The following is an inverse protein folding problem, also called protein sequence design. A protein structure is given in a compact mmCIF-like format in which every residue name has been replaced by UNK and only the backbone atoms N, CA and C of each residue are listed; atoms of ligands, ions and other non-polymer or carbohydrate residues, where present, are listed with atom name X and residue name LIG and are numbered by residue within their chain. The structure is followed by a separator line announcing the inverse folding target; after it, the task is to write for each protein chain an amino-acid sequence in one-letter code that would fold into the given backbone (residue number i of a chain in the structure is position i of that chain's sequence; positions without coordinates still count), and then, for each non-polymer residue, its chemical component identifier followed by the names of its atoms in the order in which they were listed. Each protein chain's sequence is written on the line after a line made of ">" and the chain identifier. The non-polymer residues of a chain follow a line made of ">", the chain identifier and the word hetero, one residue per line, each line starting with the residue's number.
data_IF_079002628810
#
_entry.id   IF_079002628810
#
_cell.length_a   1.000
_cell.length_b   1.000
_cell.length_c   1.000
_cell.angle_alpha   90.00
_cell.angle_beta   90.00
_cell.angle_gamma   90.00
#
_symmetry.space_group_name_H-M   'P 1'
#
loop_
_entity.id
_entity.type
_entity.pdbx_description
1 polymer ?
#
# COMPACT_ATOMS: atom_id res chain seq x y z
N UNK A 1 -13.91 3.11 -19.49
CA UNK A 1 -13.01 2.83 -18.44
C UNK A 1 -13.36 1.28 -18.52
N UNK A 2 -14.23 0.97 -17.51
CA UNK A 2 -14.35 -0.11 -16.74
C UNK A 2 -13.95 -1.61 -17.89
N UNK A 3 -14.17 -1.16 -19.29
CA UNK A 3 -13.89 -2.41 -19.89
C UNK A 3 -12.30 -2.62 -20.33
N UNK A 4 -11.31 -1.38 -19.98
CA UNK A 4 -10.06 -1.54 -20.17
C UNK A 4 -9.43 -2.02 -18.92
N UNK A 5 -10.09 -1.74 -17.75
CA UNK A 5 -9.66 -2.77 -16.21
C UNK A 5 -9.90 -3.98 -16.31
N UNK A 6 -11.04 -4.11 -16.89
CA UNK A 6 -11.29 -5.89 -17.06
C UNK A 6 -10.17 -6.49 -17.91
N UNK A 7 -9.95 -6.01 -19.25
CA UNK A 7 -9.24 -6.63 -20.13
C UNK A 7 -7.51 -6.45 -19.39
N UNK A 8 -6.93 -5.63 -19.01
CA UNK A 8 -5.55 -6.14 -17.94
C UNK A 8 -5.24 -6.50 -16.96
N UNK A 9 -6.60 -6.95 -16.23
CA UNK A 9 -6.78 -8.27 -15.34
C UNK A 9 -6.90 -9.37 -16.04
N UNK A 10 -7.55 -9.59 -17.41
CA UNK A 10 -7.47 -10.70 -17.96
C UNK A 10 -6.30 -11.24 -18.58
N UNK A 11 -5.53 -9.95 -19.04
CA UNK A 11 -4.13 -9.97 -19.47
C UNK A 11 -3.40 -10.30 -18.67
N UNK A 12 -3.59 -10.36 -17.31
CA UNK A 12 -2.05 -10.18 -16.31
C UNK A 12 -2.45 -11.33 -15.65
N UNK A 13 -3.75 -12.27 -15.54
CA UNK A 13 -4.17 -13.32 -15.18
C UNK A 13 -3.88 -14.66 -16.28
N UNK A 14 -4.12 -14.24 -17.64
CA UNK A 14 -3.58 -14.97 -18.55
C UNK A 14 -2.27 -15.18 -18.47
N UNK A 15 -1.23 -14.30 -18.39
CA UNK A 15 0.24 -14.20 -18.43
C UNK A 15 0.63 -15.31 -17.33
N UNK A 16 -0.19 -15.05 -16.29
CA UNK A 16 0.28 -15.85 -14.67
C UNK A 16 0.12 -17.36 -15.11
N UNK A 17 -1.13 -17.93 -15.64
CA UNK A 17 -1.60 -19.02 -16.34
C UNK A 17 -0.88 -20.03 -17.65
N UNK A 18 -0.16 -19.31 -18.19
CA UNK A 18 0.51 -19.43 -19.32
C UNK A 18 2.31 -19.42 -19.12
N UNK A 19 2.64 -19.24 -17.92
CA UNK A 19 3.42 -19.18 -17.59
C UNK A 19 3.92 -20.97 -16.63
N UNK A 20 2.64 -21.34 -16.02
CA UNK A 20 2.37 -22.11 -15.17
C UNK A 20 2.12 -23.83 -16.10
N UNK A 21 1.78 -23.39 -16.97
CA UNK A 21 1.14 -24.37 -18.32
C UNK A 21 2.45 -24.88 -18.64
N UNK A 22 3.72 -23.64 -19.75
CA UNK A 22 5.06 -24.65 -20.17
C UNK A 22 5.75 -25.19 -19.17
N UNK A 23 5.46 -24.79 -17.48
CA UNK A 23 6.44 -25.71 -16.81
C UNK A 23 5.93 -26.88 -16.38
N UNK A 24 4.27 -26.98 -16.22
CA UNK A 24 3.66 -28.56 -16.27
C UNK A 24 4.10 -29.23 -17.37
N UNK A 25 4.48 -29.14 -18.80
CA UNK A 25 4.62 -30.04 -19.57
C UNK A 25 5.48 -30.89 -20.28
N UNK A 26 7.16 -30.07 -19.55
CA UNK A 26 8.27 -29.91 -19.46
C UNK A 26 8.85 -31.30 -18.75
N UNK A 27 8.21 -31.10 -16.95
CA UNK A 27 8.37 -32.01 -16.08
C UNK A 27 7.52 -33.61 -16.43
N UNK A 28 6.88 -33.80 -17.35
CA UNK A 28 6.02 -35.13 -17.32
C UNK A 28 7.04 -36.33 -17.02
N UNK A 29 8.67 -35.59 -17.87
CA UNK A 29 9.70 -37.01 -17.67
C UNK A 29 10.59 -36.95 -17.40
N UNK A 30 10.91 -36.06 -15.96
CA UNK A 30 11.90 -35.60 -15.31
C UNK A 30 12.08 -36.78 -14.15
N UNK A 31 13.00 -37.25 -13.59
CA UNK A 31 13.55 -38.10 -12.32
C UNK A 31 12.80 -36.89 -10.93
N UNK A 32 12.19 -37.40 -10.03
CA UNK A 32 11.85 -36.60 -9.16
C UNK A 32 13.31 -35.67 -8.45
N UNK A 33 14.28 -36.15 -8.87
CA UNK A 33 15.27 -35.69 -8.27
C UNK A 33 15.66 -33.92 -9.11
N UNK A 34 15.62 -34.46 -10.68
CA UNK A 34 15.90 -33.51 -11.47
C UNK A 34 14.26 -32.76 -11.05
N UNK A 35 13.25 -33.34 -11.23
CA UNK A 35 12.10 -32.35 -11.31
C UNK A 35 12.05 -30.84 -9.76
N UNK A 36 12.80 -31.53 -9.15
CA UNK A 36 13.02 -30.57 -7.64
C UNK A 36 14.10 -29.66 -8.16
N UNK A 37 15.34 -29.77 -9.09
CA UNK A 37 16.44 -29.45 -9.23
C UNK A 37 15.78 -28.50 -10.65
N UNK A 38 15.52 -28.70 -11.17
CA UNK A 38 14.56 -27.32 -11.93
C UNK A 38 13.60 -26.84 -11.64
N UNK A 39 12.67 -26.71 -10.50
CA UNK A 39 12.27 -26.06 -10.16
C UNK A 39 12.90 -25.26 -8.92
N UNK A 40 13.75 -25.05 -8.39
CA UNK A 40 15.14 -24.27 -7.47
C UNK A 40 15.30 -24.16 -8.51
N UNK A 41 15.98 -24.25 -9.97
CA UNK A 41 16.23 -22.99 -10.83
C UNK A 41 15.68 -22.39 -11.64
N UNK A 42 14.48 -22.98 -12.20
CA UNK A 42 13.70 -22.10 -12.31
C UNK A 42 13.26 -20.93 -11.65
N UNK A 43 13.03 -21.26 -10.27
CA UNK A 43 12.49 -20.15 -8.97
C UNK A 43 13.83 -19.39 -8.62
N UNK A 44 14.73 -19.67 -9.12
CA UNK A 44 16.26 -19.16 -8.99
C UNK A 44 16.33 -18.33 -9.81
N UNK A 45 16.21 -18.42 -11.32
CA UNK A 45 16.11 -17.81 -12.92
C UNK A 45 14.81 -16.41 -12.98
N UNK A 46 13.79 -17.13 -12.71
CA UNK A 46 12.50 -16.48 -12.84
C UNK A 46 11.59 -15.57 -11.75
N UNK A 47 12.52 -15.87 -11.04
CA UNK A 47 12.50 -15.18 -9.59
C UNK A 47 12.52 -13.90 -9.36
N UNK A 48 12.16 -12.24 -9.29
CA UNK A 48 12.48 -11.08 -8.78
C UNK A 48 13.91 -11.13 -7.99
N UNK A 49 13.97 -12.51 -6.76
CA UNK A 49 14.90 -12.48 -6.09
C UNK A 49 16.34 -13.50 -6.46
N UNK A 50 16.75 -13.15 -7.50
CA UNK A 50 17.95 -13.37 -8.06
C UNK A 50 18.84 -12.74 -7.18
N UNK A 51 19.95 -13.34 -6.72
CA UNK A 51 20.81 -13.17 -5.95
C UNK A 51 22.02 -12.09 -6.38
N UNK A 52 21.89 -11.50 -7.91
CA UNK A 52 22.51 -10.63 -8.20
C UNK A 52 22.41 -9.18 -7.61
N UNK A 53 21.64 -8.81 -6.34
CA UNK A 53 20.95 -7.41 -6.61
C UNK A 53 21.19 -7.06 -4.87
N UNK A 54 22.78 -7.98 -3.80
CA UNK A 54 23.24 -7.59 -3.20
C UNK A 54 23.64 -5.39 -3.13
N UNK A 55 23.72 -4.94 -3.77
CA UNK A 55 23.70 -3.31 -4.14
C UNK A 55 22.79 -2.87 -3.74
N UNK A 56 21.05 -3.30 -4.41
CA UNK A 56 19.97 -2.95 -3.83
C UNK A 56 19.34 -2.97 -2.06
N UNK A 57 19.92 -3.67 -1.50
CA UNK A 57 19.11 -4.08 -0.29
C UNK A 57 19.30 -3.32 1.05
N UNK A 58 20.30 -2.27 1.03
CA UNK A 58 20.74 -1.01 1.94
C UNK A 58 19.60 -0.04 1.74
N UNK A 59 18.72 0.12 2.97
CA UNK A 59 17.91 1.44 3.29
C UNK A 59 19.17 1.91 4.04
N UNK A 60 19.91 3.04 2.93
CA UNK A 60 20.54 4.09 3.75
C UNK A 60 19.77 5.21 4.27
N UNK A 61 19.74 6.01 5.39
CA UNK A 61 19.12 6.86 6.09
C UNK A 61 19.04 7.93 5.16
N UNK A 62 18.10 8.83 4.83
CA UNK A 62 18.32 10.23 3.93
C UNK A 62 16.36 10.41 3.66
N UNK A 63 16.50 11.42 3.24
CA UNK A 63 15.15 11.99 2.81
C UNK A 63 14.48 11.08 1.79
N UNK A 64 12.78 10.66 1.63
CA UNK A 64 11.80 10.21 1.24
C UNK A 64 11.16 10.90 1.01
N UNK A 65 10.66 10.36 -0.17
CA UNK A 65 9.19 10.92 -0.88
C UNK A 65 8.39 9.69 -1.69
N UNK A 66 7.36 9.34 -0.92
CA UNK A 66 6.52 8.18 -1.12
C UNK A 66 5.01 9.22 -1.45
N UNK A 67 4.78 8.85 -3.19
CA UNK A 67 2.88 8.75 -3.92
C UNK A 67 2.27 7.28 -3.56
N UNK A 68 1.23 7.91 -3.03
CA UNK A 68 0.74 6.24 -2.71
C UNK A 68 -0.77 6.56 -3.75
N UNK A 69 -0.99 5.92 -4.82
CA UNK A 69 -2.51 5.52 -5.06
C UNK A 69 -3.42 4.42 -3.69
N UNK A 70 -4.13 4.69 -3.29
CA UNK A 70 -5.09 4.02 -2.22
C UNK A 70 -6.47 3.54 -2.90
N UNK A 71 -7.03 2.90 -2.13
CA UNK A 71 -8.59 2.12 -2.21
C UNK A 71 -9.02 1.69 -0.88
N UNK A 72 -10.14 1.99 -0.35
CA UNK A 72 -10.72 1.81 0.82
C UNK A 72 -12.22 1.03 0.56
N UNK A 73 -12.38 -0.08 1.60
CA UNK A 73 -13.82 -0.75 1.43
C UNK A 73 -14.52 -0.59 2.93
N UNK A 74 -15.22 -0.10 3.14
CA UNK A 74 -16.06 0.14 4.55
C UNK A 74 -16.60 -1.08 5.00
N UNK A 75 -16.45 -1.35 6.40
CA UNK A 75 -16.59 -2.19 7.15
C UNK A 75 -17.97 -2.78 7.72
N UNK A 76 -18.53 -1.50 7.90
CA UNK A 76 -19.75 -1.35 8.26
C UNK A 76 -21.07 -0.24 7.72
N UNK A 77 -22.12 0.08 7.90
CA UNK A 77 -22.86 1.17 7.48
C UNK A 77 -21.97 2.47 7.29
N UNK A 78 -21.99 2.71 6.50
CA UNK A 78 -21.43 4.61 6.64
C UNK A 78 -22.51 5.20 6.64
N UNK A 79 -22.16 6.35 7.98
CA UNK A 79 -22.76 7.29 8.05
C UNK A 79 -22.68 8.23 6.33
N UNK A 80 -24.03 8.95 6.35
CA UNK A 80 -23.78 10.07 5.10
C UNK A 80 -23.08 11.15 5.02
N UNK A 81 -22.39 11.70 4.37
CA UNK A 81 -22.25 11.57 3.23
C UNK A 81 -21.29 10.74 2.84
N UNK A 82 -20.65 9.82 3.65
CA UNK A 82 -19.55 8.64 3.06
C UNK A 82 -20.24 7.85 2.39
N UNK A 83 -19.29 7.10 1.26
CA UNK A 83 -19.85 5.71 0.68
C UNK A 83 -19.01 4.39 1.46
N UNK A 84 -19.71 3.10 0.96
CA UNK A 84 -18.83 2.16 1.04
C UNK A 84 -17.23 1.84 0.58
N UNK A 85 -17.01 2.55 -0.19
CA UNK A 85 -15.75 3.09 -0.76
C UNK A 85 -15.11 4.16 -1.28
N UNK A 86 -13.61 4.21 -1.32
CA UNK A 86 -13.33 5.71 -1.92
C UNK A 86 -12.17 4.95 -2.62
N UNK A 87 -11.57 6.02 -3.54
CA UNK A 87 -10.28 6.02 -4.12
C UNK A 87 -9.57 7.31 -4.06
N UNK A 88 -8.13 7.31 -3.83
CA UNK A 88 -7.51 8.52 -3.36
C UNK A 88 -5.80 8.43 -3.95
N UNK A 89 -5.79 9.49 -3.48
CA UNK A 89 -3.98 9.64 -4.22
C UNK A 89 -3.89 10.72 -2.83
N UNK A 90 -2.21 9.99 -2.48
CA UNK A 90 -1.48 10.75 -1.44
C UNK A 90 0.42 10.71 -1.52
N UNK A 91 0.71 11.64 -1.07
CA UNK A 91 1.95 11.93 -1.07
C UNK A 91 2.46 12.03 0.09
N UNK A 92 3.51 11.45 0.75
CA UNK A 92 4.29 11.55 2.17
C UNK A 92 5.89 11.94 1.64
N UNK A 93 6.14 13.09 2.53
CA UNK A 93 7.32 13.72 2.53
C UNK A 93 8.24 13.66 4.05
N UNK A 94 9.30 12.99 4.47
CA UNK A 94 9.86 12.78 5.18
C UNK A 94 11.53 12.47 5.30
N UNK A 95 11.93 11.69 6.29
CA UNK A 95 13.03 11.45 6.60
C UNK A 95 13.33 10.07 7.41
N UNK A 96 14.15 9.18 6.65
CA UNK A 96 14.35 7.63 7.10
C UNK A 96 15.82 7.39 7.63
N UNK A 97 15.37 7.02 8.50
CA UNK A 97 16.57 6.72 9.92
C UNK A 97 17.36 5.25 9.58
N UNK A 98 18.49 5.44 10.09
CA UNK A 98 19.47 3.84 9.61
C UNK A 98 18.79 3.32 10.68
N UNK A 99 18.43 3.13 11.37
CA UNK A 99 17.51 2.30 11.97
C UNK A 99 16.40 1.11 11.76
N UNK A 100 15.75 2.33 10.38
CA UNK A 100 14.65 1.70 9.48
C UNK A 100 13.45 2.35 10.04
N UNK A 101 13.80 3.46 11.13
CA UNK A 101 12.42 4.34 11.05
C UNK A 101 12.29 5.23 10.53
N UNK A 102 10.92 5.91 10.14
CA UNK A 102 10.82 6.88 8.84
C UNK A 102 9.43 7.88 9.68
N UNK A 103 10.00 8.68 9.78
CA UNK A 103 8.71 9.86 9.95
C UNK A 103 8.80 11.11 8.90
N UNK A 104 7.38 11.24 8.40
CA UNK A 104 6.87 11.79 7.40
C UNK A 104 5.46 13.23 7.75
N UNK A 105 5.66 13.52 6.37
CA UNK A 105 4.50 14.20 6.77
C UNK A 105 3.40 13.94 5.36
N UNK A 106 2.18 13.53 5.38
CA UNK A 106 1.51 13.86 4.11
C UNK A 106 0.64 14.47 4.29
N UNK A 107 0.16 14.49 2.56
CA UNK A 107 -1.30 15.15 2.58
C UNK A 107 -2.03 14.16 0.72
N UNK A 108 -3.26 14.22 1.06
CA UNK A 108 -3.91 13.61 -0.03
C UNK A 108 -5.01 13.76 -0.67
N UNK A 109 -5.89 13.42 -1.74
CA UNK A 109 -7.60 13.50 -1.80
C UNK A 109 -8.15 12.03 -2.28
N UNK A 110 -9.08 12.68 -1.36
CA UNK A 110 -9.94 11.27 -1.07
C UNK A 110 -11.06 11.33 -1.88
N UNK A 111 -11.36 10.81 -2.53
CA UNK A 111 -12.78 10.73 -3.39
C UNK A 111 -13.48 9.99 -3.31
N UNK A 112 -15.04 10.25 -2.74
CA UNK A 112 -15.79 9.30 -2.45
C UNK A 112 -17.59 9.53 -2.93
N UNK A 113 -18.52 8.75 -2.87
CA UNK A 113 -19.27 9.12 -3.73
C UNK A 113 -20.13 10.13 -3.81
N UNK A 114 -19.94 11.02 -2.57
CA UNK A 114 -20.99 12.25 -2.42
C UNK A 114 -20.03 12.94 -2.23
N UNK A 115 -18.56 13.08 -2.11
CA UNK A 115 -17.72 14.18 -2.68
C UNK A 115 -16.35 14.00 -2.03
N UNK A 116 -15.38 14.66 -1.58
CA UNK A 116 -14.08 14.66 -1.73
C UNK A 116 -13.75 15.13 0.09
N UNK A 117 -12.75 14.42 0.51
CA UNK A 117 -11.78 14.80 1.78
C UNK A 117 -10.31 15.00 1.20
N UNK A 118 -9.72 15.86 2.01
CA UNK A 118 -8.53 16.42 1.92
C UNK A 118 -8.07 16.00 2.79
N UNK A 119 -6.69 14.69 3.41
CA UNK A 119 -5.90 14.51 4.30
C UNK A 119 -5.03 14.76 4.55
N UNK A 120 -4.79 15.40 5.91
CA UNK A 120 -3.45 15.94 6.37
C UNK A 120 -2.98 15.21 7.46
N UNK A 121 -1.82 14.58 7.58
CA UNK A 121 -1.45 13.80 8.58
C UNK A 121 0.30 13.80 8.95
N UNK A 122 0.51 13.03 9.78
CA UNK A 122 1.95 12.31 10.15
C UNK A 122 2.04 11.36 9.60
N UNK A 123 2.85 10.68 9.29
CA UNK A 123 3.27 9.21 8.75
C UNK A 123 4.40 8.75 9.65
N UNK A 124 4.57 7.51 10.46
CA UNK A 124 5.31 6.83 10.94
C UNK A 124 5.79 5.52 10.33
N UNK A 125 6.53 5.05 10.28
CA UNK A 125 6.81 4.07 9.38
C UNK A 125 8.21 3.54 9.65
N UNK A 126 8.00 2.28 9.63
CA UNK A 126 9.22 1.11 10.73
C UNK A 126 9.36 -0.30 9.91
N UNK A 127 10.57 -0.01 8.90
CA UNK A 127 10.85 -0.76 7.59
C UNK A 127 11.68 -2.35 8.40
N UNK A 128 11.50 -3.19 8.01
CA UNK A 128 11.74 -4.72 8.63
C UNK A 128 12.62 -5.62 7.40
N UNK A 129 13.59 -6.14 7.76
CA UNK A 129 14.38 -7.28 7.16
C UNK A 129 15.41 -6.86 6.14
N UNK A 130 16.19 -7.73 6.22
CA UNK A 130 17.81 -7.66 5.69
C UNK A 130 17.87 -8.05 4.26
N UNK A 131 16.38 -8.35 3.64
CA UNK A 131 16.65 -9.30 2.01
C UNK A 131 15.91 -7.95 1.18
N UNK A 132 15.66 -8.37 -0.40
CA UNK A 132 15.32 -7.64 -1.49
C UNK A 132 14.05 -7.01 -0.66
N UNK A 133 13.14 -7.69 -0.35
CA UNK A 133 11.99 -7.26 -0.16
C UNK A 133 12.08 -7.36 1.31
N UNK A 134 11.40 -5.75 1.92
CA UNK A 134 11.11 -5.62 3.10
C UNK A 134 9.82 -5.54 3.66
N UNK A 135 9.45 -5.72 5.05
CA UNK A 135 8.13 -6.06 5.04
C UNK A 135 8.32 -3.84 6.22
N UNK A 136 7.33 -3.93 6.25
CA UNK A 136 7.12 -2.46 6.70
C UNK A 136 5.68 -2.43 7.86
N UNK A 137 5.61 -1.80 8.57
CA UNK A 137 4.70 -1.55 9.48
C UNK A 137 4.55 0.17 9.35
N UNK A 138 3.10 0.80 9.21
CA UNK A 138 2.69 2.16 9.00
C UNK A 138 2.03 2.60 9.90
N UNK A 139 1.73 3.64 10.30
CA UNK A 139 0.59 4.21 11.35
C UNK A 139 0.75 5.82 10.90
N UNK A 140 -0.53 5.91 10.03
CA UNK A 140 -0.90 7.53 9.62
C UNK A 140 -2.32 8.27 10.69
N UNK A 141 -2.05 9.12 10.90
CA UNK A 141 -2.89 10.26 11.94
C UNK A 141 -3.09 11.39 11.72
N UNK A 142 -4.08 12.16 11.47
CA UNK A 142 -4.35 13.64 11.46
C UNK A 142 -5.64 13.44 10.98
N UNK A 143 -5.60 14.96 10.52
CA UNK A 143 -7.21 15.61 10.08
C UNK A 143 -7.43 15.43 8.53
N UNK A 144 -8.52 14.93 8.38
CA UNK A 144 -9.73 14.70 7.10
C UNK A 144 -10.43 16.28 7.12
N UNK A 145 -9.87 16.23 6.41
CA UNK A 145 -10.49 18.38 5.40
C UNK A 145 -11.64 18.25 4.35
N UNK A 146 -12.62 19.01 4.51
CA UNK A 146 -13.63 19.14 3.64
C UNK A 146 -13.25 20.54 3.47
N UNK A 147 -13.29 21.70 2.36
CA UNK A 147 -12.91 22.88 2.50
C UNK A 147 -14.21 23.38 1.68
N UNK A 148 -15.82 22.94 1.22
CA UNK A 148 -16.67 23.15 1.13
C UNK A 148 -17.49 23.42 1.93
N UNK A 149 -17.37 22.25 3.26
CA UNK A 149 -17.96 22.30 4.44
C UNK A 149 -17.12 21.92 5.42
N UNK A 150 -16.49 23.08 6.19
CA UNK A 150 -15.70 22.31 7.07
C UNK A 150 -15.67 22.33 8.23
N UNK A 151 -16.92 22.38 9.12
CA UNK A 151 -17.48 22.65 10.36
C UNK A 151 -17.79 20.91 10.73
N UNK A 152 -18.93 20.65 9.55
CA UNK A 152 -19.66 19.61 9.57
C UNK A 152 -18.64 18.09 8.82
N UNK A 153 -17.83 18.50 7.84
CA UNK A 153 -16.70 17.00 7.45
C UNK A 153 -15.58 17.02 7.58
N UNK A 154 -15.07 17.85 8.39
CA UNK A 154 -13.41 17.73 9.35
C UNK A 154 -13.83 16.76 10.34
N UNK A 155 -13.12 15.67 9.99
CA UNK A 155 -12.63 14.34 11.14
C UNK A 155 -11.16 14.08 11.70
N UNK A 156 -11.07 13.24 12.57
CA UNK A 156 -9.77 13.10 13.25
C UNK A 156 -9.51 11.24 12.68
N UNK A 157 -8.69 11.21 11.78
CA UNK A 157 -8.67 9.83 11.95
C UNK A 157 -7.42 9.31 12.27
N UNK A 158 -7.54 7.65 12.47
CA UNK A 158 -5.60 6.66 12.10
C UNK A 158 -6.05 5.78 11.32
N UNK A 159 -4.86 5.10 10.78
CA UNK A 159 -4.55 4.37 9.90
C UNK A 159 -3.17 3.41 10.00
N UNK A 160 -3.76 2.60 11.07
CA UNK A 160 -2.64 1.43 11.25
C UNK A 160 -2.75 0.62 9.95
N UNK A 161 -1.13 -0.08 9.52
CA UNK A 161 -1.49 -0.74 8.85
C UNK A 161 0.14 -1.43 8.98
N UNK A 162 0.40 -2.36 7.50
CA UNK A 162 1.52 -3.03 7.40
C UNK A 162 1.64 -3.16 5.68
N UNK A 163 2.90 -3.50 5.55
CA UNK A 163 3.25 -3.66 3.59
C UNK A 163 4.61 -4.22 3.52
N UNK A 164 4.80 -4.49 2.15
CA UNK A 164 5.93 -4.94 1.68
C UNK A 164 6.51 -3.80 0.82
N UNK A 165 7.97 -3.47 0.75
CA UNK A 165 8.59 -2.60 -0.13
C UNK A 165 9.54 -3.62 -0.96
N UNK A 166 9.38 -3.07 -2.11
CA UNK A 166 10.33 -4.50 -3.31
C UNK A 166 11.12 -3.20 -4.18
N UNK A 167 12.44 -3.15 -3.90
CA UNK A 167 13.28 -2.05 -4.70
C UNK A 167 13.44 -2.45 -6.50
N UNK A 168 12.87 -1.55 -6.76
CA UNK A 168 12.89 -0.94 -8.52
C UNK A 168 14.68 -1.16 -9.14
N UNK A 169 15.13 0.41 -8.26
CA UNK A 169 16.22 0.54 -8.31
C UNK A 169 17.04 1.13 -7.33
N UNK A 170 18.47 1.53 -7.74
CA UNK A 170 18.76 2.05 -6.40
C UNK A 170 18.30 3.19 -5.44
N UNK A 171 17.12 4.40 -5.92
CA UNK A 171 16.76 5.19 -5.55
C UNK A 171 14.80 4.66 -5.37
N UNK A 172 14.71 4.09 -5.99
CA UNK A 172 13.53 3.64 -6.47
C UNK A 172 12.28 2.58 -6.16
N UNK A 173 11.71 2.57 -5.25
CA UNK A 173 10.97 0.97 -4.59
C UNK A 173 9.12 0.81 -4.93
N UNK A 174 8.98 0.27 -4.86
CA UNK A 174 7.62 -0.33 -5.02
C UNK A 174 7.11 -0.20 -3.51
N UNK A 175 5.92 -0.03 -3.42
CA UNK A 175 5.49 0.08 -1.72
C UNK A 175 4.13 -0.55 -2.55
N UNK A 176 3.76 -1.20 -1.35
CA UNK A 176 2.40 -2.03 -1.35
C UNK A 176 1.87 -2.30 -0.06
N UNK A 177 1.07 -1.75 0.53
CA UNK A 177 0.36 -1.74 1.77
C UNK A 177 -1.31 -1.92 1.81
N UNK A 178 -1.51 -2.66 3.65
CA UNK A 178 -2.96 -2.75 3.45
C UNK A 178 -3.17 -2.15 4.91
N UNK A 179 -4.21 -1.74 5.70
CA UNK A 179 -4.35 -0.78 6.63
C UNK A 179 -5.91 -0.71 7.19
N UNK A 180 -6.15 -0.72 8.34
CA UNK A 180 -7.39 -0.02 8.97
C UNK A 180 -7.26 1.92 9.16
N UNK A 181 -8.40 2.27 8.12
CA UNK A 181 -8.14 4.07 8.42
C UNK A 181 -9.59 3.79 9.15
N UNK A 182 -9.66 4.02 10.48
CA UNK A 182 -10.58 4.46 11.23
C UNK A 182 -10.65 6.42 11.16
N UNK A 183 -11.97 6.46 10.71
CA UNK A 183 -12.25 8.19 11.32
C UNK A 183 -12.96 8.56 12.87
N UNK A 184 -13.40 9.48 12.90
CA UNK A 184 -14.45 10.05 14.07
C UNK A 184 -14.50 11.19 14.16
N UNK A 185 -15.97 11.71 13.88
CA UNK A 185 -15.98 12.79 13.45
C UNK A 185 -15.72 14.34 14.89
N UNK A 186 -15.73 15.20 14.78
CA UNK A 186 -15.62 16.39 15.08
C UNK A 186 -15.90 16.33 17.19
N UNK A 187 -17.31 16.35 16.69
CA UNK A 187 -18.28 16.38 17.86
C UNK A 187 -17.86 15.18 18.67
N UNK A 188 -18.03 14.90 18.59
CA UNK A 188 -17.66 13.19 19.65
C UNK A 188 -16.44 13.69 20.47
N UNK A 189 -15.57 14.39 20.54
CA UNK A 189 -14.97 14.98 21.54
C UNK A 189 -15.12 16.12 21.75
N UNK A 190 -16.12 16.68 21.91
CA UNK A 190 -17.54 17.83 22.67
C UNK A 190 -18.30 17.02 23.21
N UNK A 191 -18.78 15.64 23.00
CA UNK A 191 -20.31 15.36 23.47
C UNK A 191 -20.40 14.03 23.95
N UNK A 192 -20.80 13.44 25.05
CA UNK A 192 -20.85 11.91 25.18
C UNK A 192 -21.97 11.25 24.79
N UNK A 193 -22.34 11.88 23.51
CA UNK A 193 -23.30 11.10 22.83
C UNK A 193 -22.91 10.32 21.98
N UNK A 194 -23.27 9.31 21.32
CA UNK A 194 -22.51 8.42 19.89
C UNK A 194 -22.11 9.25 19.02
N UNK A 195 -21.20 9.06 19.21
CA UNK A 195 -20.12 9.83 17.53
C UNK A 195 -20.03 8.52 16.28
N UNK A 196 -20.38 9.09 15.48
CA UNK A 196 -20.19 8.44 14.16
C UNK A 196 -18.79 8.02 14.17
N UNK A 197 -18.22 6.93 13.96
CA UNK A 197 -16.83 5.72 13.48
C UNK A 197 -16.91 5.21 12.47
N UNK A 198 -16.38 5.82 11.36
CA UNK A 198 -16.55 4.93 9.90
C UNK A 198 -14.41 4.37 9.87
N UNK A 199 -15.03 2.99 9.72
CA UNK A 199 -13.94 2.10 9.41
C UNK A 199 -14.23 1.68 8.12
N UNK A 200 -12.54 1.68 7.61
CA UNK A 200 -12.68 1.03 6.61
C UNK A 200 -11.31 0.06 6.11
N UNK A 201 -11.05 -1.22 5.65
CA UNK A 201 -9.82 -1.30 4.70
C UNK A 201 -9.52 -0.70 3.82
N UNK A 202 -8.30 -0.67 4.08
CA UNK A 202 -7.54 0.62 2.93
C UNK A 202 -6.58 -0.47 2.22
N UNK A 203 -6.12 -0.11 1.09
CA UNK A 203 -4.89 -0.70 0.25
C UNK A 203 -4.55 0.38 -0.85
N UNK A 204 -3.42 0.29 -0.51
CA UNK A 204 -2.05 1.39 -1.15
C UNK A 204 -1.12 0.40 -1.70
N UNK A 205 -0.57 1.33 -2.90
CA UNK A 205 0.03 0.77 -4.15
C UNK A 205 0.66 2.07 -4.25
N UNK A 206 1.74 2.51 -3.89
CA UNK A 206 2.93 3.18 -4.11
C UNK A 206 4.36 3.26 -4.64
N UNK A 207 4.82 4.46 -4.90
CA UNK A 207 6.14 4.66 -5.34
C UNK A 207 7.24 5.44 -4.42
N UNK A 208 8.18 4.64 -3.87
CA UNK A 208 8.66 5.21 -2.78
C UNK A 208 10.37 5.74 -3.22
N UNK A 209 10.51 7.12 -3.33
CA UNK A 209 11.90 7.33 -3.42
C UNK A 209 12.54 7.57 -1.99
N UNK A 210 14.31 7.81 -2.25
CA UNK A 210 14.93 7.69 -1.18
C UNK A 210 16.07 8.25 -1.96
N UNK A 211 16.55 9.54 -1.50
CA UNK A 211 17.89 10.41 -1.55
C UNK A 211 19.03 10.05 -0.80
#
# INVERSE_FOLDING_TARGET
>A
MKRLFTVLIALVLTASFAGAQIVTERCWHLDKVQFLQHKQDFWRSHMLFSTSAKSYSSMTGGLYNITELQYGFGLAEVGVPFSHHYGGISNVTGYLFGSGLALGAGIGYNQYNDGYIIPLYGDIRYFMGKQRIKFFLVGDGGFMMNFENFKDYSRVFVNPGAGLIVPLNKNLRLSFSAGLLTMWDRDVLKDSGAGYRDSYVNMKLGLLFIK
#
